data_IF_091737376805
#
_entry.id   IF_091737376805
#
_cell.length_a   1.000
_cell.length_b   1.000
_cell.length_c   1.000
_cell.angle_alpha   90.00
_cell.angle_beta   90.00
_cell.angle_gamma   90.00
#
_symmetry.space_group_name_H-M   'P 1'
#
loop_
_entity.id
_entity.type
_entity.pdbx_description
1 polymer ?
#
# COMPACT_ATOMS: atom_id res chain seq x y z
N UNK A 1 6.56 12.61 -17.36
CA UNK A 1 5.52 11.05 -17.21
C UNK A 1 5.30 11.06 -15.77
N UNK A 2 3.89 11.38 -15.56
CA UNK A 2 3.56 10.43 -14.47
C UNK A 2 3.98 9.32 -13.33
N UNK A 3 4.80 10.28 -12.27
CA UNK A 3 4.99 8.32 -11.58
C UNK A 3 4.37 7.36 -11.34
N UNK A 4 4.99 6.05 -11.27
CA UNK A 4 4.13 4.76 -11.70
C UNK A 4 3.50 4.38 -10.47
N UNK A 5 2.52 4.57 -9.98
CA UNK A 5 1.92 4.68 -8.21
C UNK A 5 2.10 2.42 -8.49
N UNK A 6 2.98 1.45 -9.16
CA UNK A 6 3.01 0.23 -9.36
C UNK A 6 4.39 0.08 -8.10
N UNK A 7 5.20 1.58 -8.36
CA UNK A 7 6.72 1.83 -8.16
C UNK A 7 6.61 1.91 -6.69
N UNK A 8 5.56 2.79 -6.39
CA UNK A 8 5.37 3.20 -4.59
C UNK A 8 4.73 1.55 -4.22
N UNK A 9 4.04 0.92 -4.43
CA UNK A 9 3.43 -0.45 -4.30
C UNK A 9 4.63 -1.44 -3.46
N UNK A 10 5.44 -1.68 -5.04
CA UNK A 10 6.35 -2.44 -4.72
C UNK A 10 7.36 -1.90 -3.29
N UNK A 11 8.09 -0.72 -3.03
CA UNK A 11 8.58 -0.23 -2.31
C UNK A 11 7.38 -0.50 -1.11
N UNK A 12 6.38 -0.38 -0.73
CA UNK A 12 5.60 -0.47 0.43
C UNK A 12 5.81 -2.44 0.55
N UNK A 13 5.60 -2.91 -0.41
CA UNK A 13 5.45 -4.42 -0.19
C UNK A 13 7.16 -4.72 0.18
N UNK A 14 8.07 -4.19 -0.20
CA UNK A 14 9.48 -4.52 0.04
C UNK A 14 9.55 -4.53 1.27
N UNK A 15 9.46 -2.86 2.13
CA UNK A 15 8.88 -2.73 3.48
C UNK A 15 8.49 -3.35 4.15
N UNK A 16 7.51 -4.17 3.81
CA UNK A 16 6.18 -4.86 4.50
C UNK A 16 7.19 -6.40 4.87
N UNK A 17 7.48 -6.83 3.80
CA UNK A 17 8.26 -8.14 3.70
C UNK A 17 9.46 -8.02 4.83
N UNK A 18 10.52 -7.03 4.91
CA UNK A 18 11.29 -6.55 5.58
C UNK A 18 10.98 -6.95 6.97
N UNK A 19 9.85 -5.74 7.59
CA UNK A 19 9.10 -5.65 8.44
C UNK A 19 9.01 -6.86 9.46
N UNK A 20 8.04 -7.22 8.68
CA UNK A 20 7.63 -9.04 8.88
C UNK A 20 8.15 -10.08 9.24
N UNK A 21 9.91 -9.90 8.79
CA UNK A 21 10.64 -11.22 9.00
C UNK A 21 11.56 -10.67 10.19
N UNK A 22 11.44 -10.29 11.50
CA UNK A 22 11.37 -10.58 12.68
C UNK A 22 12.59 -10.28 13.29
N UNK A 23 13.50 -9.91 12.60
CA UNK A 23 14.82 -10.20 13.08
C UNK A 23 15.41 -8.49 13.53
N UNK A 24 16.57 -8.12 14.51
CA UNK A 24 16.59 -6.99 15.32
C UNK A 24 17.26 -6.32 14.43
N UNK A 25 17.66 -6.61 13.41
CA UNK A 25 18.66 -5.64 12.48
C UNK A 25 17.38 -5.01 11.18
N UNK A 26 16.34 -5.61 10.75
CA UNK A 26 15.74 -4.95 9.73
C UNK A 26 15.25 -3.78 9.73
N UNK A 27 15.04 -2.67 10.69
CA UNK A 27 15.08 -0.83 10.32
C UNK A 27 16.14 -0.77 9.66
N UNK A 28 17.33 -0.84 10.00
CA UNK A 28 18.50 -0.65 8.71
C UNK A 28 18.33 -1.28 7.50
N UNK A 29 17.96 -2.45 7.58
CA UNK A 29 18.09 -3.31 6.30
C UNK A 29 16.26 -2.16 5.23
N UNK A 30 15.45 -1.79 6.41
CA UNK A 30 14.29 -1.50 5.77
C UNK A 30 14.65 0.37 5.18
N UNK A 31 15.77 1.02 6.08
CA UNK A 31 15.74 2.06 5.78
C UNK A 31 16.89 1.98 4.73
N UNK A 32 17.81 1.16 3.98
CA UNK A 32 18.72 1.10 2.87
C UNK A 32 17.74 0.81 1.66
N UNK A 33 16.93 -0.13 2.19
CA UNK A 33 15.70 -0.74 0.79
C UNK A 33 15.24 0.53 0.56
N UNK A 34 14.66 1.60 1.55
CA UNK A 34 13.91 3.25 1.08
C UNK A 34 14.80 3.78 -0.23
N UNK A 35 16.21 4.18 0.74
CA UNK A 35 17.15 4.84 0.01
C UNK A 35 17.45 4.11 -0.96
N UNK A 36 17.48 3.07 -1.67
CA UNK A 36 18.03 2.19 -2.58
C UNK A 36 17.25 2.27 -3.72
N UNK A 37 15.38 2.31 -3.07
CA UNK A 37 14.94 2.69 -3.71
C UNK A 37 14.57 4.03 -4.63
N UNK A 38 14.25 5.20 -3.43
CA UNK A 38 14.47 6.43 -4.38
C UNK A 38 15.84 7.09 -4.84
N UNK A 39 17.02 6.12 -5.24
CA UNK A 39 18.33 6.62 -5.70
C UNK A 39 17.86 5.83 -6.95
N UNK A 40 17.21 4.57 -7.07
CA UNK A 40 16.72 3.86 -8.21
C UNK A 40 15.65 4.68 -9.14
N UNK A 41 15.06 5.29 -8.29
CA UNK A 41 13.55 6.55 -9.28
C UNK A 41 14.25 7.98 -9.56
N UNK A 42 15.52 8.77 -8.65
CA UNK A 42 15.57 9.71 -8.75
C UNK A 42 15.43 10.73 -9.36
N UNK A 43 15.46 10.26 -10.91
CA UNK A 43 15.08 11.16 -12.16
C UNK A 43 13.85 11.60 -12.05
N UNK A 44 12.64 10.38 -12.10
CA UNK A 44 11.54 10.29 -12.74
C UNK A 44 11.24 11.57 -10.96
N UNK A 45 11.77 11.29 -10.13
CA UNK A 45 11.05 12.02 -8.42
C UNK A 45 11.29 13.24 -8.73
N UNK A 46 12.73 13.52 -9.16
CA UNK A 46 13.41 14.81 -9.33
C UNK A 46 13.11 15.55 -10.80
N UNK A 47 12.15 14.78 -11.60
CA UNK A 47 11.75 15.62 -12.92
C UNK A 47 10.75 16.53 -12.16
N UNK A 48 10.74 17.37 -13.49
CA UNK A 48 10.05 18.99 -13.21
C UNK A 48 8.68 18.80 -13.20
N UNK A 49 8.01 17.88 -13.81
CA UNK A 49 6.90 17.61 -13.99
C UNK A 49 6.03 16.34 -12.99
N UNK A 50 7.22 16.09 -11.83
CA UNK A 50 6.67 15.57 -11.19
C UNK A 50 6.26 16.20 -9.81
N UNK A 51 4.94 15.50 -9.09
CA UNK A 51 4.00 16.12 -8.33
C UNK A 51 5.01 15.34 -7.02
N UNK A 52 5.81 15.79 -6.22
CA UNK A 52 6.23 15.68 -5.09
C UNK A 52 5.10 15.33 -3.75
N UNK A 53 4.12 16.01 -3.67
CA UNK A 53 3.34 16.26 -2.71
C UNK A 53 2.20 15.12 -3.23
N UNK A 54 2.16 15.05 -4.29
CA UNK A 54 1.26 13.67 -4.17
C UNK A 54 1.90 12.49 -4.14
N UNK A 55 3.29 12.08 -4.46
CA UNK A 55 4.06 11.17 -3.96
C UNK A 55 4.42 10.38 -2.64
N UNK A 56 4.40 12.08 -1.69
CA UNK A 56 4.50 11.83 -0.49
C UNK A 56 3.34 11.38 0.46
N UNK A 57 2.06 12.18 -0.23
CA UNK A 57 0.92 11.67 0.23
C UNK A 57 0.45 10.20 0.52
N UNK A 58 0.89 9.69 -0.60
CA UNK A 58 0.90 8.07 -1.07
C UNK A 58 1.56 7.26 -0.25
N UNK A 59 2.59 7.82 0.26
CA UNK A 59 3.45 7.01 1.14
C UNK A 59 3.40 7.52 2.91
N UNK A 60 2.74 8.83 2.91
CA UNK A 60 2.69 9.01 4.03
C UNK A 60 0.80 9.39 4.12
N UNK A 61 -0.06 8.97 4.13
CA UNK A 61 -1.59 9.08 3.57
C UNK A 61 -2.06 10.35 5.41
N UNK A 62 -1.44 9.41 6.45
CA UNK A 62 -1.62 10.14 7.41
C UNK A 62 -1.11 11.75 8.08
N UNK A 63 -0.02 12.52 6.96
CA UNK A 63 -0.03 13.13 7.03
C UNK A 63 -0.73 14.64 6.12
N UNK A 64 -1.67 13.81 5.32
CA UNK A 64 -2.85 14.56 4.60
C UNK A 64 -4.24 15.26 5.21
N UNK A 65 -3.81 15.53 6.08
CA UNK A 65 -5.20 15.57 6.63
C UNK A 65 -6.65 16.36 6.40
N UNK A 66 -6.11 16.78 4.71
CA UNK A 66 -7.23 17.48 4.26
C UNK A 66 -8.20 17.06 3.42
N UNK A 67 -7.72 15.35 3.25
CA UNK A 67 -8.37 14.09 2.47
C UNK A 67 -9.19 13.56 3.72
N UNK A 68 -10.73 13.48 3.57
CA UNK A 68 -11.66 12.37 4.12
C UNK A 68 -12.29 11.88 3.15
N UNK A 69 -12.01 10.45 3.31
CA UNK A 69 -12.39 9.64 1.75
C UNK A 69 -13.84 9.04 2.28
N UNK A 70 -14.42 8.80 3.35
CA UNK A 70 -15.23 8.39 4.28
C UNK A 70 -15.61 6.36 3.70
N UNK A 71 -14.43 5.94 3.17
CA UNK A 71 -14.52 4.65 3.32
C UNK A 71 -14.29 3.60 4.62
N UNK A 72 -15.34 2.40 4.61
CA UNK A 72 -14.59 1.66 5.62
C UNK A 72 -15.06 0.75 5.21
N UNK A 73 -14.21 -0.50 5.73
CA UNK A 73 -13.69 -1.88 5.40
C UNK A 73 -15.13 -2.45 5.11
N UNK A 74 -16.77 -2.66 5.56
CA UNK A 74 -17.55 -3.44 5.04
C UNK A 74 -18.38 -2.31 3.44
N UNK A 75 -18.16 -1.01 3.60
CA UNK A 75 -18.57 -0.47 2.54
C UNK A 75 -17.65 -0.63 0.80
N UNK A 76 -16.38 -0.72 1.57
CA UNK A 76 -15.40 -1.26 0.78
C UNK A 76 -15.67 -2.72 -0.14
N UNK A 77 -15.89 -3.62 1.00
CA UNK A 77 -16.13 -5.09 0.57
C UNK A 77 -17.45 -5.18 -0.58
N UNK A 78 -18.44 -4.24 -0.20
CA UNK A 78 -19.26 -4.32 -0.86
C UNK A 78 -19.50 -3.05 -2.38
N UNK A 79 -18.30 -2.93 -2.45
CA UNK A 79 -17.71 -2.19 -3.61
C UNK A 79 -16.98 -2.96 -4.56
N UNK A 80 -15.88 -4.19 -4.00
CA UNK A 80 -15.41 -4.59 -4.28
C UNK A 80 -16.04 -5.72 -4.76
N UNK A 81 -16.69 -6.25 -3.96
CA UNK A 81 -17.85 -7.24 -4.58
C UNK A 81 -18.42 -7.31 -6.20
N UNK A 82 -19.15 -6.09 -5.86
CA UNK A 82 -19.44 -5.16 -7.26
C UNK A 82 -18.72 -5.07 -8.49
N UNK A 83 -17.43 -4.44 -8.17
CA UNK A 83 -16.98 -3.81 -9.32
C UNK A 83 -16.48 -5.36 -9.94
N UNK A 84 -16.28 -6.52 -9.32
CA UNK A 84 -15.45 -7.85 -9.13
C UNK A 84 -16.72 -8.56 -9.92
N UNK A 85 -18.37 -8.23 -9.90
CA UNK A 85 -19.14 -9.48 -10.01
C UNK A 85 -18.51 -10.88 -8.99
N UNK A 86 -18.90 -10.49 -7.72
CA UNK A 86 -17.91 -11.74 -6.69
C UNK A 86 -19.70 -12.43 -6.55
N UNK A 87 -19.34 -13.86 -6.78
CA UNK A 87 -20.58 -14.41 -6.48
C UNK A 87 -21.03 -14.82 -4.95
N UNK A 88 -21.66 -15.79 -3.94
CA UNK A 88 -21.86 -15.71 -2.58
C UNK A 88 -20.78 -16.44 -1.84
N UNK A 89 -19.85 -17.44 -2.53
CA UNK A 89 -18.77 -17.77 -2.53
C UNK A 89 -17.43 -16.84 -2.26
N UNK A 90 -17.41 -16.24 -3.44
CA UNK A 90 -15.93 -15.81 -3.14
C UNK A 90 -16.42 -13.96 -2.42
N UNK A 91 -17.85 -13.62 -2.29
CA UNK A 91 -18.28 -12.90 -1.22
C UNK A 91 -17.96 -13.40 0.31
N UNK A 92 -17.92 -14.47 0.16
CA UNK A 92 -17.81 -15.06 2.21
C UNK A 92 -16.25 -15.17 2.45
N UNK A 93 -15.71 -15.57 1.15
CA UNK A 93 -13.66 -15.24 1.66
C UNK A 93 -13.67 -14.05 1.85
N UNK A 94 -13.71 -13.12 1.04
CA UNK A 94 -13.68 -11.48 1.03
C UNK A 94 -14.23 -11.04 2.25
N UNK A 95 -14.79 -11.41 3.17
CA UNK A 95 -15.70 -11.36 4.38
C UNK A 95 -14.91 -11.79 5.34
N UNK A 96 -13.95 -12.70 5.51
CA UNK A 96 -12.84 -13.52 5.98
C UNK A 96 -12.49 -12.56 7.54
N UNK A 97 -11.62 -11.37 6.68
CA UNK A 97 -11.62 -10.40 7.20
C UNK A 97 -11.93 -9.91 8.46
N UNK A 98 -13.36 -10.24 8.39
CA UNK A 98 -13.99 -9.20 10.12
C UNK A 98 -13.70 -10.43 11.10
N UNK A 99 -12.81 -11.51 10.99
CA UNK A 99 -12.71 -12.75 11.91
C UNK A 99 -11.02 -12.76 12.12
N UNK A 100 -10.69 -11.33 13.27
CA UNK A 100 -9.72 -11.56 13.40
C UNK A 100 -8.80 -12.52 14.24
N UNK A 101 -7.58 -13.27 13.86
CA UNK A 101 -6.64 -14.27 14.31
C UNK A 101 -6.67 -15.12 13.27
N UNK A 102 -7.57 -15.00 12.25
CA UNK A 102 -7.65 -16.20 10.92
C UNK A 102 -6.17 -16.63 10.42
N UNK A 103 -5.24 -15.89 10.17
CA UNK A 103 -4.03 -16.15 10.50
C UNK A 103 -4.10 -16.09 8.87
N UNK A 104 -5.07 -16.05 8.05
CA UNK A 104 -4.87 -15.79 6.79
C UNK A 104 -4.91 -14.43 6.08
N UNK A 105 -3.63 -14.45 5.17
CA UNK A 105 -3.22 -13.35 4.02
C UNK A 105 -4.09 -13.65 3.55
N UNK A 106 -5.15 -12.65 2.77
CA UNK A 106 -6.40 -12.89 1.33
C UNK A 106 -5.36 -12.20 0.56
N UNK A 107 -3.78 -12.41 0.16
CA UNK A 107 -3.21 -11.60 -0.97
C UNK A 107 -2.11 -12.64 -1.34
#
# INVERSE_FOLDING_TARGET
MPFPFSAVCDLLEQSYRLCQSRKSSNNAVAAAAVHAWFRRHRVAVDAHDADMATLLSTLLPEKRTDRVYCIQAPTLERVIGRALMLGSSRMLELATYKRPGAGVDLA
#
